data_IF_019508905700
#
_entry.id   IF_019508905700
#
_cell.length_a   1.000
_cell.length_b   1.000
_cell.length_c   1.000
_cell.angle_alpha   90.00
_cell.angle_beta   90.00
_cell.angle_gamma   90.00
#
_symmetry.space_group_name_H-M   'P 1'
#
loop_
_entity.id
_entity.type
_entity.pdbx_description
1 polymer ?
#
# COMPACT_ATOMS: atom_id res chain seq x y z
N UNK A 1 -12.00 -13.86 26.18
CA UNK A 1 -11.56 -15.23 24.72
C UNK A 1 -12.59 -14.83 23.22
N UNK A 2 -13.97 -15.05 23.75
CA UNK A 2 -14.78 -14.44 22.65
C UNK A 2 -15.11 -12.91 22.00
N UNK A 3 -14.85 -11.88 23.35
CA UNK A 3 -14.99 -11.03 22.70
C UNK A 3 -13.71 -10.50 22.03
N UNK A 4 -12.61 -10.85 22.57
CA UNK A 4 -11.30 -10.37 22.01
C UNK A 4 -11.23 -11.05 20.40
N UNK A 5 -11.55 -12.04 19.86
CA UNK A 5 -11.73 -12.55 18.73
C UNK A 5 -13.11 -12.26 17.86
N UNK A 6 -14.39 -11.66 18.11
CA UNK A 6 -14.74 -11.20 18.08
C UNK A 6 -14.28 -9.40 17.89
N UNK A 7 -13.68 -8.79 18.33
CA UNK A 7 -12.81 -7.48 18.40
C UNK A 7 -12.00 -7.33 17.12
N UNK A 8 -10.90 -8.85 17.31
CA UNK A 8 -10.23 -8.43 16.10
C UNK A 8 -10.33 -9.16 14.93
N UNK A 9 -11.42 -9.47 14.75
CA UNK A 9 -12.42 -9.59 13.37
C UNK A 9 -13.04 -8.98 12.99
N UNK A 10 -13.62 -8.06 13.82
CA UNK A 10 -14.10 -6.85 12.97
C UNK A 10 -13.08 -5.34 12.75
N UNK A 11 -11.74 -5.97 13.18
CA UNK A 11 -10.75 -4.62 13.16
C UNK A 11 -10.14 -5.31 11.93
N UNK A 12 -9.47 -6.87 11.44
CA UNK A 12 -9.44 -6.95 9.99
C UNK A 12 -10.70 -6.72 9.05
N UNK A 13 -11.65 -7.11 9.17
CA UNK A 13 -13.02 -6.49 8.27
C UNK A 13 -12.99 -5.33 8.08
N UNK A 14 -13.04 -4.39 9.01
CA UNK A 14 -12.71 -2.85 9.21
C UNK A 14 -11.55 -2.54 8.40
N UNK A 15 -10.61 -3.22 8.42
CA UNK A 15 -9.20 -2.85 7.82
C UNK A 15 -9.28 -2.64 5.95
N UNK A 16 -10.39 -4.40 5.66
CA UNK A 16 -10.83 -4.01 4.22
C UNK A 16 -11.97 -3.04 3.49
N UNK A 17 -12.77 -3.17 4.43
CA UNK A 17 -14.41 -2.53 4.11
C UNK A 17 -13.99 -0.78 4.42
N UNK A 18 -14.04 -0.34 5.35
CA UNK A 18 -13.93 0.84 6.21
C UNK A 18 -12.64 1.88 4.76
N UNK A 19 -13.24 1.71 3.62
CA UNK A 19 -12.78 3.36 3.08
C UNK A 19 -11.99 4.11 3.77
N UNK A 20 -12.05 4.68 4.90
CA UNK A 20 -11.82 5.47 5.20
C UNK A 20 -10.61 6.52 4.92
N UNK A 21 -10.48 8.20 5.39
CA UNK A 21 -9.89 8.50 4.60
C UNK A 21 -8.71 8.72 4.43
N UNK A 22 -7.51 8.30 3.49
CA UNK A 22 -6.60 8.46 3.00
C UNK A 22 -5.78 9.76 3.57
N UNK A 23 -5.21 9.84 4.27
CA UNK A 23 -4.24 11.43 4.29
C UNK A 23 -3.49 11.35 3.27
N UNK A 24 -3.94 12.63 2.33
CA UNK A 24 -3.14 13.19 1.00
C UNK A 24 -1.50 12.95 1.44
N UNK A 25 -1.27 13.36 3.02
CA UNK A 25 0.28 12.95 2.70
C UNK A 25 0.83 11.87 2.99
N UNK A 26 0.02 10.63 3.28
CA UNK A 26 0.17 9.26 3.16
C UNK A 26 -0.06 8.80 1.92
N UNK A 27 -0.48 8.88 1.46
CA UNK A 27 -1.11 8.37 -0.15
C UNK A 27 0.49 9.00 -0.83
N UNK A 28 0.71 10.36 -0.70
CA UNK A 28 1.43 10.53 -2.08
C UNK A 28 3.11 10.49 -1.60
N UNK A 29 3.36 10.46 -0.38
CA UNK A 29 4.54 10.01 0.19
C UNK A 29 5.09 8.81 0.77
N UNK A 30 4.09 7.77 0.51
CA UNK A 30 4.55 6.59 0.40
C UNK A 30 3.76 5.77 -0.83
N UNK A 31 2.67 5.40 -0.81
CA UNK A 31 1.90 4.55 -1.57
C UNK A 31 2.01 4.86 -3.21
N UNK A 32 1.49 5.85 -3.30
CA UNK A 32 1.74 6.55 -5.10
C UNK A 32 2.74 6.15 -5.39
N UNK A 33 4.31 6.23 -4.56
CA UNK A 33 5.57 6.49 -5.07
C UNK A 33 5.91 4.98 -5.77
N UNK A 34 4.99 4.15 -4.46
CA UNK A 34 5.56 2.54 -4.66
C UNK A 34 4.62 1.81 -5.67
N UNK A 35 3.28 2.47 -5.57
CA UNK A 35 1.90 2.19 -6.85
C UNK A 35 2.91 2.33 -8.34
N UNK A 36 3.25 3.42 -8.49
CA UNK A 36 3.95 3.77 -9.68
C UNK A 36 5.11 2.93 -10.50
N UNK A 37 5.65 2.60 -9.25
CA UNK A 37 6.74 1.80 -9.64
C UNK A 37 6.60 0.19 -10.27
N UNK A 38 5.85 -0.02 -9.56
CA UNK A 38 4.73 -1.69 -9.89
C UNK A 38 3.71 -1.63 -10.93
N UNK A 39 3.29 -1.03 -11.10
CA UNK A 39 2.09 -0.89 -12.46
C UNK A 39 2.86 -0.80 -13.71
N UNK A 40 2.70 -1.62 -14.62
CA UNK A 40 3.03 -1.89 -16.13
C UNK A 40 3.01 -0.05 -16.85
N UNK A 41 3.85 0.14 -17.05
CA UNK A 41 4.23 1.19 -18.02
C UNK A 41 2.89 1.88 -19.25
N UNK A 42 2.06 0.95 -19.54
CA UNK A 42 0.81 0.68 -20.71
C UNK A 42 -0.55 1.07 -19.61
N UNK A 43 -0.07 0.61 -18.39
CA UNK A 43 -1.57 0.84 -17.11
C UNK A 43 -2.05 2.06 -17.03
N UNK A 44 -3.53 2.23 -17.62
CA UNK A 44 -4.00 4.11 -17.03
C UNK A 44 -4.13 4.23 -15.38
N UNK A 45 -3.95 3.09 -14.75
CA UNK A 45 -3.25 3.82 -13.32
C UNK A 45 -2.67 4.31 -13.41
N UNK A 46 -1.38 3.73 -13.60
CA UNK A 46 -0.03 4.50 -13.56
C UNK A 46 0.28 5.57 -13.79
N UNK A 47 -0.69 6.28 -15.16
CA UNK A 47 -0.40 7.91 -15.81
C UNK A 47 -0.97 8.48 -14.80
N UNK A 48 -1.78 8.32 -14.05
CA UNK A 48 -2.64 9.10 -12.74
C UNK A 48 -1.54 9.59 -11.81
N UNK A 49 -0.88 8.46 -11.55
CA UNK A 49 0.25 8.34 -10.25
C UNK A 49 1.98 9.08 -10.64
N UNK A 50 2.14 9.97 -9.36
CA UNK A 50 3.31 10.70 -9.20
C UNK A 50 4.16 10.23 -9.21
N UNK A 51 5.62 10.57 -9.06
CA UNK A 51 6.38 10.58 -8.11
C UNK A 51 7.13 11.69 -8.02
N UNK A 52 7.01 12.05 -6.83
CA UNK A 52 7.63 13.61 -5.96
C UNK A 52 8.90 14.28 -6.19
N UNK A 53 9.05 14.78 -6.57
CA UNK A 53 10.83 15.39 -6.55
C UNK A 53 11.70 14.98 -5.27
N UNK A 54 11.32 14.45 -3.77
CA UNK A 54 12.34 13.91 -3.59
C UNK A 54 12.10 12.61 -3.67
N UNK A 55 11.84 11.94 -4.24
CA UNK A 55 11.89 10.96 -4.32
C UNK A 55 13.08 10.54 -5.89
N UNK A 56 12.95 11.57 -6.70
CA UNK A 56 14.23 11.65 -8.27
C UNK A 56 15.16 11.93 -7.90
N UNK A 57 15.54 10.88 -8.75
CA UNK A 57 17.07 10.60 -9.13
C UNK A 57 17.40 12.10 -9.40
N UNK A 58 19.38 12.34 -9.36
CA UNK A 58 20.24 11.73 -9.45
C UNK A 58 20.06 12.05 -7.51
N UNK A 59 19.61 13.11 -6.88
CA UNK A 59 19.97 12.94 -5.27
C UNK A 59 18.46 13.18 -4.96
N UNK A 60 18.34 11.94 -4.42
CA UNK A 60 16.63 11.81 -3.53
C UNK A 60 16.77 12.39 -2.14
N UNK A 61 15.85 13.53 -1.57
CA UNK A 61 15.56 13.83 -0.31
C UNK A 61 14.62 12.94 0.76
N UNK A 62 14.70 11.88 -0.27
CA UNK A 62 13.75 10.72 0.52
C UNK A 62 14.26 9.81 0.08
N UNK A 63 14.09 8.63 1.28
CA UNK A 63 14.24 7.00 1.32
C UNK A 63 13.42 6.37 0.97
N UNK A 64 13.28 5.75 0.07
CA UNK A 64 12.32 4.67 -0.33
C UNK A 64 12.04 3.65 0.26
N UNK A 65 12.99 3.56 1.75
CA UNK A 65 12.94 2.09 2.36
C UNK A 65 11.75 1.34 3.07
N UNK A 66 10.89 2.89 3.58
CA UNK A 66 10.07 2.69 4.13
C UNK A 66 8.57 2.42 3.48
N UNK A 67 8.40 2.91 2.17
CA UNK A 67 7.37 3.10 0.95
C UNK A 67 7.54 1.32 1.09
N UNK A 68 8.94 1.10 0.57
CA UNK A 68 8.96 0.21 -0.16
C UNK A 68 9.01 -1.34 0.73
N UNK A 69 9.01 -1.18 1.67
CA UNK A 69 8.69 -2.26 3.16
C UNK A 69 7.04 -2.31 3.57
N UNK A 70 6.47 -1.36 3.49
CA UNK A 70 5.14 -1.50 3.79
C UNK A 70 4.05 -1.57 2.81
N UNK A 71 4.23 -0.89 1.53
CA UNK A 71 3.73 -0.62 0.23
C UNK A 71 4.80 -2.10 -1.01
N UNK A 72 5.90 -1.76 -1.42
CA UNK A 72 6.22 -2.16 -2.28
C UNK A 72 6.39 -3.99 -2.16
N UNK A 73 6.95 -4.31 -0.81
CA UNK A 73 7.25 -5.45 -0.82
C UNK A 73 5.78 -6.50 -0.72
N UNK A 74 4.98 -5.96 -0.70
CA UNK A 74 3.30 -6.85 -0.35
C UNK A 74 3.06 -6.34 -2.21
N UNK A 75 3.23 -5.72 -2.56
CA UNK A 75 2.58 -5.30 -4.24
C UNK A 75 4.21 -6.50 -5.00
N UNK A 76 5.17 -6.31 -4.59
CA UNK A 76 6.25 -7.77 -5.03
C UNK A 76 5.16 -8.94 -5.02
N UNK A 77 5.14 -9.27 -3.98
CA UNK A 77 4.09 -10.64 -3.69
C UNK A 77 3.26 -10.99 -4.54
N UNK A 78 2.18 -10.08 -4.09
CA UNK A 78 0.96 -9.89 -5.04
C UNK A 78 1.29 -10.50 -7.02
N UNK A 79 2.42 -9.71 -7.38
CA UNK A 79 3.03 -10.02 -8.61
C UNK A 79 3.97 -10.99 -9.09
N UNK A 80 4.33 -11.87 -7.92
CA UNK A 80 5.03 -13.02 -8.05
C UNK A 80 3.65 -14.27 -7.95
N UNK A 81 2.67 -14.04 -7.29
CA UNK A 81 1.69 -15.24 -7.17
C UNK A 81 0.84 -14.96 -8.39
N UNK A 82 1.58 -13.97 -9.66
CA UNK A 82 0.69 -13.65 -10.88
C UNK A 82 -0.76 -13.30 -10.56
N UNK A 83 -0.79 -12.25 -9.09
CA UNK A 83 -2.05 -11.29 -8.98
C UNK A 83 -1.86 -10.04 -9.96
N UNK A 84 -2.66 -10.01 -10.75
CA UNK A 84 -2.90 -8.16 -10.84
C UNK A 84 -3.11 -7.56 -9.98
N UNK A 85 -2.34 -6.13 -10.26
CA UNK A 85 -2.90 -5.27 -9.41
C UNK A 85 -3.36 -4.22 -9.34
N UNK A 86 -4.46 -4.24 -9.16
CA UNK A 86 -5.57 -3.32 -9.11
C UNK A 86 -5.72 -2.13 -8.00
N UNK A 87 -6.28 -0.74 -8.73
CA UNK A 87 -5.93 0.34 -6.97
C UNK A 87 -6.76 0.02 -6.04
N UNK A 88 -7.74 -1.13 -5.86
CA UNK A 88 -8.16 -1.52 -4.95
C UNK A 88 -7.37 -2.63 -3.80
N UNK A 89 -6.57 -3.58 -4.32
CA UNK A 89 -5.57 -4.37 -3.50
C UNK A 89 -4.46 -3.51 -3.55
N UNK A 90 -4.26 -2.70 -4.10
CA UNK A 90 -3.20 -1.20 -4.04
C UNK A 90 -3.58 -0.24 -2.72
N UNK A 91 -4.38 -0.37 -2.41
CA UNK A 91 -4.92 0.45 -1.07
C UNK A 91 -4.75 -0.79 0.03
N UNK A 92 -5.82 -2.17 -0.23
CA UNK A 92 -6.09 -2.59 1.17
C UNK A 92 -5.18 -3.88 1.39
N UNK A 93 -3.85 -4.01 0.51
CA UNK A 93 -2.64 -4.57 0.62
C UNK A 93 -2.10 -4.16 2.06
N UNK A 94 -1.38 -2.99 1.92
CA UNK A 94 -0.47 -2.53 3.17
C UNK A 94 -1.15 -2.70 4.43
N UNK A 95 -2.92 -2.13 4.08
CA UNK A 95 -3.74 -1.89 5.36
C UNK A 95 -3.99 -3.15 6.35
N UNK A 96 -4.36 -4.36 5.43
CA UNK A 96 -4.33 -5.50 5.72
C UNK A 96 -2.88 -5.99 6.58
N UNK A 97 -1.99 -5.56 5.89
CA UNK A 97 -0.69 -6.00 6.36
C UNK A 97 -0.22 -5.86 7.74
N UNK A 98 -0.18 -4.52 8.07
CA UNK A 98 -0.09 -3.39 8.94
C UNK A 98 -1.21 -3.83 10.14
N UNK A 99 -2.28 -4.17 9.39
CA UNK A 99 -3.47 -4.78 10.77
C UNK A 99 -2.87 -5.99 11.18
N UNK A 100 -2.96 -6.92 10.47
CA UNK A 100 -2.23 -8.11 10.51
C UNK A 100 -0.96 -8.34 11.76
N UNK A 101 -0.01 -7.39 11.63
CA UNK A 101 1.07 -7.40 12.19
C UNK A 101 0.99 -6.46 13.84
N UNK A 102 -0.22 -6.07 13.54
CA UNK A 102 -0.41 -5.64 14.63
C UNK A 102 -1.35 -6.21 15.76
N UNK A 103 -1.29 -7.70 15.66
CA UNK A 103 -1.42 -8.86 16.68
C UNK A 103 -0.25 -9.74 16.87
N UNK A 104 1.20 -8.96 16.47
CA UNK A 104 2.21 -9.76 16.76
C UNK A 104 2.88 -8.60 18.11
#
# INVERSE_FOLDING_TARGET
MKLYALLATLRVAGSLLLLGMVHPDEFFQSQEVMARHFLPEDSILRRELFVPWEFQLPTPNRSVVFPALVAGLPYKVLELLGIKLTGWLMLVTPRLLLCLLSFI
#
